data_IF_245351424069
#
_entry.id   IF_245351424069
#
_cell.length_a   1.000
_cell.length_b   1.000
_cell.length_c   1.000
_cell.angle_alpha   90.00
_cell.angle_beta   90.00
_cell.angle_gamma   90.00
#
_symmetry.space_group_name_H-M   'P 1'
#
loop_
_entity.id
_entity.type
_entity.pdbx_description
1 polymer ?
#
# COMPACT_ATOMS: atom_id res chain seq x y z
N UNK A 1 11.27 10.33 -4.83
CA UNK A 1 10.43 9.46 -4.89
C UNK A 1 10.34 8.40 -3.86
N UNK A 2 11.33 7.90 -3.48
CA UNK A 2 11.33 6.85 -2.47
C UNK A 2 10.67 7.45 -1.08
N UNK A 3 11.10 8.93 -1.14
CA UNK A 3 10.56 9.54 0.52
C UNK A 3 8.41 9.36 0.25
N UNK A 4 8.14 9.65 -0.73
CA UNK A 4 6.44 9.89 -0.99
C UNK A 4 6.21 8.53 -0.81
N UNK A 5 6.91 7.48 -1.47
CA UNK A 5 6.28 5.54 -1.89
C UNK A 5 6.74 5.18 -0.19
N UNK A 6 7.52 5.85 0.45
CA UNK A 6 8.55 5.16 1.93
C UNK A 6 7.21 5.60 3.03
N UNK A 7 6.77 6.75 2.87
CA UNK A 7 5.86 7.36 3.76
C UNK A 7 4.60 6.97 3.89
N UNK A 8 4.33 6.22 2.04
CA UNK A 8 3.16 5.62 1.89
C UNK A 8 3.19 4.35 2.16
N UNK A 9 3.89 3.36 1.94
CA UNK A 9 4.68 2.17 2.71
C UNK A 9 4.39 1.79 4.06
N UNK A 10 5.15 2.66 4.34
CA UNK A 10 5.13 3.26 6.14
C UNK A 10 3.52 2.89 6.63
N UNK A 11 2.76 4.29 5.87
CA UNK A 11 1.25 4.36 6.34
C UNK A 11 0.72 3.33 6.00
N UNK A 12 0.58 2.12 5.08
CA UNK A 12 0.34 1.04 4.37
C UNK A 12 1.07 -0.20 6.08
N UNK A 13 1.70 -0.10 6.04
CA UNK A 13 2.22 -1.05 6.67
C UNK A 13 1.94 -0.96 8.21
N UNK A 14 1.60 0.60 8.85
CA UNK A 14 0.73 1.08 10.17
C UNK A 14 -0.45 0.84 10.06
N UNK A 15 -1.91 0.99 9.03
CA UNK A 15 -2.82 0.78 9.16
C UNK A 15 -3.39 -1.09 9.24
N UNK A 16 -2.04 -1.59 8.24
CA UNK A 16 -1.93 -3.31 8.78
C UNK A 16 -1.54 -3.59 9.70
N UNK A 17 -1.29 -3.21 10.28
CA UNK A 17 -0.82 -3.44 12.00
C UNK A 17 -1.72 -2.79 13.29
N UNK A 18 -2.41 -1.66 12.49
CA UNK A 18 -3.38 -1.64 13.31
C UNK A 18 -5.12 -2.43 13.36
N UNK A 19 -5.02 -2.95 12.19
CA UNK A 19 -6.10 -3.86 11.59
C UNK A 19 -5.52 -5.00 12.14
N UNK A 20 -4.30 -5.63 12.14
CA UNK A 20 -4.18 -6.90 13.19
C UNK A 20 -4.81 -6.76 14.56
N UNK A 21 -3.84 -5.61 14.87
CA UNK A 21 -3.93 -5.38 16.15
C UNK A 21 -5.26 -5.47 17.07
N UNK A 22 -6.42 -4.52 15.98
CA UNK A 22 -7.97 -4.47 16.70
C UNK A 22 -8.41 -6.15 16.21
N UNK A 23 -8.13 -6.71 14.98
CA UNK A 23 -8.98 -7.75 14.71
C UNK A 23 -7.77 -9.18 15.99
N UNK A 24 -6.62 -8.81 16.54
CA UNK A 24 -6.39 -9.62 17.55
C UNK A 24 -6.32 -9.37 18.92
N UNK A 25 -6.92 -8.08 19.37
CA UNK A 25 -7.22 -7.79 20.92
C UNK A 25 -8.26 -8.53 21.16
N UNK A 26 -9.42 -9.35 20.35
CA UNK A 26 -10.93 -9.75 20.43
C UNK A 26 -10.69 -9.97 22.11
N UNK A 27 -11.68 -8.59 22.46
CA UNK A 27 -12.93 -8.87 23.44
C UNK A 27 -14.29 -8.65 22.83
N UNK A 28 -15.00 -9.78 23.08
CA UNK A 28 -16.61 -9.68 22.59
C UNK A 28 -17.08 -9.08 21.55
N UNK A 29 -16.33 -8.27 20.81
CA UNK A 29 -16.95 -7.05 19.88
C UNK A 29 -17.59 -7.99 19.03
N UNK A 30 -19.31 -7.74 18.64
CA UNK A 30 -19.78 -8.43 17.71
C UNK A 30 -19.12 -8.23 16.27
N UNK A 31 -19.09 -9.03 15.27
CA UNK A 31 -18.52 -9.63 14.33
C UNK A 31 -18.96 -8.21 13.04
N UNK A 32 -20.32 -7.86 13.34
CA UNK A 32 -20.62 -6.65 12.50
C UNK A 32 -19.75 -5.56 12.74
N UNK A 33 -19.59 -4.82 13.88
CA UNK A 33 -18.60 -3.63 14.43
C UNK A 33 -16.91 -3.76 14.06
N UNK A 34 -16.64 -5.19 13.69
CA UNK A 34 -15.41 -5.12 13.75
C UNK A 34 -15.36 -5.32 11.86
N UNK A 35 -16.17 -6.13 11.21
CA UNK A 35 -16.54 -5.66 9.72
C UNK A 35 -16.28 -4.14 9.41
N UNK A 36 -17.38 -3.65 9.87
CA UNK A 36 -17.64 -2.27 10.27
C UNK A 36 -16.13 -1.11 9.97
N UNK A 37 -15.01 -1.30 11.05
CA UNK A 37 -13.91 -0.66 11.29
C UNK A 37 -13.38 -1.24 10.46
N UNK A 38 -13.11 -2.41 9.84
CA UNK A 38 -11.83 -3.04 8.95
C UNK A 38 -12.85 -2.63 7.44
N UNK A 39 -13.63 -2.38 7.52
CA UNK A 39 -14.03 -1.51 6.18
C UNK A 39 -13.75 0.03 5.86
N UNK A 40 -13.84 0.43 7.16
CA UNK A 40 -13.70 2.27 7.24
C UNK A 40 -11.72 2.09 7.06
N UNK A 41 -11.50 1.36 7.71
CA UNK A 41 -9.34 1.06 7.42
C UNK A 41 -9.34 1.10 6.47
N UNK A 42 -9.78 0.19 4.96
CA UNK A 42 -9.91 -0.31 3.57
C UNK A 42 -10.29 1.50 2.83
N UNK A 43 -11.13 1.75 3.52
CA UNK A 43 -11.72 3.05 2.33
C UNK A 43 -10.36 4.35 3.15
N UNK A 44 -9.78 4.55 4.23
CA UNK A 44 -8.97 4.97 4.28
C UNK A 44 -7.83 4.86 3.64
N UNK A 45 -7.46 3.86 3.37
CA UNK A 45 -6.32 2.88 2.69
C UNK A 45 -6.65 3.50 1.15
N UNK A 46 -7.80 3.29 0.85
CA UNK A 46 -8.10 3.50 -0.57
C UNK A 46 -7.64 5.18 -0.80
N UNK A 47 -8.28 5.99 -0.07
CA UNK A 47 -8.12 7.46 -0.20
C UNK A 47 -6.88 7.84 -0.28
N UNK A 48 -5.86 7.36 0.89
CA UNK A 48 -4.76 7.58 0.71
C UNK A 48 -3.81 7.24 -0.44
N UNK A 49 -4.08 5.64 -0.91
CA UNK A 49 -3.67 5.73 -2.23
C UNK A 49 -4.29 6.82 -3.55
N UNK A 50 -5.38 6.98 -3.84
CA UNK A 50 -5.96 7.88 -4.41
C UNK A 50 -4.95 9.36 -4.50
N UNK A 51 -4.32 9.73 -2.97
CA UNK A 51 -4.36 10.97 -3.21
C UNK A 51 -2.46 10.95 -3.23
N UNK A 52 -2.54 9.50 -3.24
CA UNK A 52 -0.72 9.57 -4.19
C UNK A 52 -0.87 9.44 -5.14
N UNK A 53 -1.83 8.75 -6.27
CA UNK A 53 -1.90 8.95 -7.36
C UNK A 53 -2.07 10.25 -8.04
N UNK A 54 -2.75 10.91 -7.53
CA UNK A 54 -3.19 12.57 -7.61
C UNK A 54 -1.23 13.37 -7.76
N UNK A 55 -0.84 13.16 -6.62
CA UNK A 55 0.17 13.84 -6.39
C UNK A 55 1.53 13.14 -7.73
N UNK A 56 1.51 11.63 -8.00
CA UNK A 56 2.41 10.98 -8.67
C UNK A 56 1.65 12.01 -10.38
N UNK A 57 0.52 12.10 -10.57
CA UNK A 57 0.08 12.60 -11.77
C UNK A 57 0.90 14.21 -12.32
N UNK A 58 1.01 15.00 -10.94
CA UNK A 58 1.27 15.96 -10.82
C UNK A 58 3.08 15.82 -11.20
N UNK A 59 3.90 15.14 -10.65
CA UNK A 59 5.44 15.07 -10.49
C UNK A 59 5.55 14.52 -11.69
N UNK A 60 4.73 13.44 -12.20
CA UNK A 60 5.50 12.67 -13.24
C UNK A 60 4.26 13.14 -14.96
N UNK A 61 3.37 14.54 -14.92
CA UNK A 61 3.08 14.90 -15.80
C UNK A 61 3.64 14.60 -17.64
N UNK A 62 5.24 14.69 -17.31
CA UNK A 62 5.86 14.30 -18.37
C UNK A 62 5.98 13.52 -19.11
N UNK A 63 5.83 12.23 -18.32
CA UNK A 63 6.19 10.60 -18.42
C UNK A 63 4.71 9.95 -18.13
N UNK A 64 3.94 10.40 -17.94
CA UNK A 64 2.88 10.04 -17.14
C UNK A 64 1.80 9.33 -17.75
N UNK A 65 2.03 9.86 -19.21
CA UNK A 65 0.90 9.22 -20.40
C UNK A 65 1.23 7.79 -20.88
N UNK A 66 2.44 7.33 -20.58
CA UNK A 66 3.22 6.21 -20.72
C UNK A 66 3.24 5.31 -19.60
N UNK A 67 3.91 5.97 -18.02
CA UNK A 67 3.84 5.21 -17.13
C UNK A 67 2.40 4.68 -16.12
N UNK A 68 1.35 5.65 -16.81
CA UNK A 68 -0.23 5.89 -15.98
C UNK A 68 -0.67 4.32 -15.71
N UNK A 69 -0.33 2.98 -16.59
CA UNK A 69 -0.95 2.10 -16.99
C UNK A 69 -0.06 1.16 -15.76
N UNK A 70 1.20 1.17 -15.66
CA UNK A 70 2.12 0.66 -14.62
C UNK A 70 1.85 1.45 -13.25
N UNK A 71 1.42 2.71 -12.93
CA UNK A 71 0.82 2.94 -11.55
C UNK A 71 -0.08 2.58 -11.42
N UNK A 72 -1.11 2.59 -12.26
CA UNK A 72 -2.14 2.23 -11.85
C UNK A 72 -2.52 0.91 -11.36
N UNK A 73 -1.80 0.03 -12.43
CA UNK A 73 -1.80 -1.72 -11.74
C UNK A 73 -1.12 -1.97 -10.51
N UNK A 74 0.17 -0.99 -9.93
CA UNK A 74 0.57 -0.92 -8.43
C UNK A 74 -0.53 -0.39 -7.38
N UNK A 75 -1.35 0.12 -7.80
CA UNK A 75 -2.21 0.64 -6.64
C UNK A 75 -3.73 -0.36 -6.87
N UNK A 76 -3.86 -0.96 -7.79
CA UNK A 76 -4.97 -1.85 -7.92
C UNK A 76 -4.60 -3.15 -7.80
N UNK A 77 -2.81 -3.38 -7.25
CA UNK A 77 -2.27 -4.68 -6.50
C UNK A 77 -2.45 -4.55 -5.10
N UNK A 78 -1.75 -3.08 -4.84
CA UNK A 78 -1.99 -2.85 -3.58
C UNK A 78 -3.53 -2.84 -2.32
N UNK A 79 -4.73 -2.25 -3.19
CA UNK A 79 -5.43 -2.33 -3.01
C UNK A 79 -6.35 -3.39 -2.63
N UNK A 80 -5.96 -4.63 -3.88
CA UNK A 80 -6.63 -6.27 -4.23
C UNK A 80 -5.74 -6.81 -2.61
N UNK A 81 -4.36 -7.16 -2.30
CA UNK A 81 -3.80 -7.29 -1.30
C UNK A 81 -4.68 -6.68 -0.04
N UNK A 82 -4.87 -5.51 0.04
CA UNK A 82 -5.64 -5.32 1.38
C UNK A 82 -7.02 -5.73 1.79
N UNK A 83 -7.65 -6.03 0.60
CA UNK A 83 -8.82 -6.56 0.29
C UNK A 83 -8.81 -7.49 1.01
N UNK A 84 -7.83 -8.63 0.29
CA UNK A 84 -7.79 -9.82 0.63
C UNK A 84 -7.53 -10.34 1.66
N UNK A 85 -6.13 -9.60 2.37
CA UNK A 85 -5.92 -9.39 3.75
C UNK A 85 -7.17 -9.19 4.89
N UNK A 86 -8.08 -8.16 4.52
CA UNK A 86 -9.15 -7.87 5.29
C UNK A 86 -10.41 -9.52 5.11
N UNK A 87 -10.55 -10.04 4.28
CA UNK A 87 -11.22 -10.74 4.09
C UNK A 87 -10.84 -12.32 4.72
N UNK A 88 -9.50 -12.19 4.74
CA UNK A 88 -8.83 -13.30 5.68
C UNK A 88 -8.90 -12.95 6.81
N UNK A 89 -9.05 -11.86 7.63
CA UNK A 89 -8.99 -11.08 8.85
C UNK A 89 -10.51 -11.61 9.42
N UNK A 90 -11.55 -11.47 8.60
CA UNK A 90 -12.63 -11.86 9.01
C UNK A 90 -13.00 -13.36 9.21
N UNK A 91 -12.43 -14.27 8.60
CA UNK A 91 -12.65 -15.84 8.35
C UNK A 91 -11.90 -16.77 9.35
N UNK A 92 -10.62 -16.01 9.38
CA UNK A 92 -9.29 -17.16 10.09
C UNK A 92 -9.48 -16.63 11.26
N UNK A 93 -9.60 -17.57 12.07
CA UNK A 93 -9.23 -17.91 13.49
C UNK A 93 -8.18 -16.72 13.98
N UNK A 94 -8.25 -16.35 15.36
CA UNK A 94 -7.31 -15.17 15.42
C UNK A 94 -5.83 -15.98 16.02
N UNK A 95 -5.44 -17.20 15.68
CA UNK A 95 -4.37 -18.38 16.46
C UNK A 95 -3.44 -18.08 14.85
N UNK A 96 -4.08 -18.08 13.61
CA UNK A 96 -3.28 -17.97 12.57
C UNK A 96 -3.00 -16.03 12.08
N UNK A 97 -3.14 -15.38 12.48
CA UNK A 97 -2.75 -14.18 12.11
C UNK A 97 -1.68 -13.43 11.73
N UNK A 98 -0.95 -13.80 12.66
CA UNK A 98 0.48 -13.51 12.82
C UNK A 98 1.45 -14.03 11.58
N UNK A 99 0.92 -14.97 11.23
CA UNK A 99 1.59 -15.64 9.71
C UNK A 99 1.05 -15.17 8.73
N UNK A 100 0.16 -14.36 8.59
CA UNK A 100 -0.46 -13.78 7.82
C UNK A 100 0.62 -12.12 7.38
N UNK A 101 0.85 -11.58 8.50
CA UNK A 101 1.84 -10.19 8.56
C UNK A 101 2.77 -10.31 7.27
N UNK A 102 3.93 -11.04 8.30
CA UNK A 102 5.29 -11.28 6.98
C UNK A 102 4.35 -11.62 5.40
N UNK A 103 3.56 -12.20 5.18
CA UNK A 103 3.01 -12.59 3.51
C UNK A 103 3.09 -11.21 2.98
N UNK A 104 1.49 -10.55 3.72
CA UNK A 104 0.75 -9.26 3.19
C UNK A 104 2.25 -8.46 2.87
N UNK A 105 2.92 -7.99 4.31
CA UNK A 105 4.20 -6.96 3.70
C UNK A 105 5.36 -7.56 2.77
N UNK A 106 5.42 -8.98 2.30
CA UNK A 106 6.00 -9.13 1.34
C UNK A 106 5.63 -9.02 0.30
N UNK A 107 4.32 -9.00 -0.26
CA UNK A 107 3.89 -8.52 -1.11
C UNK A 107 3.49 -7.23 -1.87
N UNK A 108 3.45 -6.62 -0.15
CA UNK A 108 3.41 -4.83 -0.84
C UNK A 108 4.66 -4.80 -1.48
N UNK A 109 5.81 -4.99 -0.57
CA UNK A 109 7.33 -4.52 -1.08
C UNK A 109 7.61 -5.57 -2.34
N UNK A 110 7.32 -6.39 -2.58
CA UNK A 110 7.33 -6.78 -4.28
C UNK A 110 6.72 -5.91 -5.09
N UNK A 111 5.52 -5.92 -4.97
CA UNK A 111 4.56 -4.61 -6.00
C UNK A 111 5.54 -3.54 -6.15
N UNK A 112 5.95 -2.84 -4.90
CA UNK A 112 7.00 -1.59 -4.21
C UNK A 112 8.59 -1.62 -5.29
N UNK A 113 9.26 -2.82 -5.13
CA UNK A 113 10.45 -3.14 -6.14
C UNK A 113 10.16 -3.20 -7.86
N UNK A 114 8.82 -4.47 -8.02
CA UNK A 114 8.83 -4.15 -9.03
C UNK A 114 8.50 -2.96 -10.22
N UNK A 115 7.59 -1.87 -9.21
CA UNK A 115 7.55 -0.94 -9.99
C UNK A 115 8.82 0.33 -10.08
N UNK A 116 9.44 0.38 -9.12
CA UNK A 116 10.87 0.73 -8.37
C UNK A 116 11.65 0.55 -9.45
N UNK A 117 11.90 -0.52 -10.17
CA UNK A 117 13.38 -1.50 -11.26
C UNK A 117 12.76 -1.27 -12.29
N UNK A 118 11.13 -1.40 -12.89
CA UNK A 118 10.70 -0.80 -14.00
C UNK A 118 10.69 0.78 -14.18
N UNK A 119 10.69 1.94 -13.20
CA UNK A 119 10.97 3.01 -13.04
C UNK A 119 12.48 3.28 -13.67
N UNK A 120 13.62 2.42 -13.07
CA UNK A 120 15.21 2.70 -12.87
C UNK A 120 15.27 2.26 -14.58
N UNK A 121 14.93 1.09 -14.52
CA UNK A 121 15.00 0.52 -16.25
C UNK A 121 14.48 1.18 -17.61
N UNK A 122 13.67 1.98 -17.31
CA UNK A 122 12.94 2.03 -18.74
C UNK A 122 12.68 4.10 -18.52
N UNK A 123 13.31 4.40 -17.32
CA UNK A 123 13.24 6.03 -16.95
C UNK A 123 14.22 6.71 -16.49
N UNK A 124 15.33 6.30 -16.53
CA UNK A 124 16.70 6.00 -16.17
C UNK A 124 16.98 7.54 -15.82
N UNK A 125 16.59 8.83 -16.85
CA UNK A 125 17.16 10.31 -16.39
C UNK A 125 16.25 10.60 -15.91
N UNK A 126 14.86 10.37 -15.74
CA UNK A 126 14.03 10.90 -15.29
C UNK A 126 13.87 10.38 -13.70
N UNK A 127 14.04 9.03 -13.33
CA UNK A 127 14.65 8.34 -12.30
C UNK A 127 15.87 9.22 -11.32
N UNK A 128 16.65 9.00 -12.14
CA UNK A 128 18.02 9.88 -11.47
C UNK A 128 17.63 11.58 -10.69
N UNK A 129 16.79 12.04 -11.95
CA UNK A 129 16.37 13.53 -12.16
C UNK A 129 15.65 13.74 -10.55
N UNK A 130 14.60 12.95 -9.98
CA UNK A 130 13.59 12.93 -9.45
C UNK A 130 14.17 12.32 -7.99
N UNK A 131 15.35 11.47 -7.74
CA UNK A 131 16.17 10.58 -7.00
C UNK A 131 16.92 11.70 -6.69
N UNK A 132 17.67 13.09 -6.86
CA UNK A 132 18.58 13.52 -6.45
C UNK A 132 17.75 14.64 -5.40
N UNK A 133 16.69 14.85 -5.35
CA UNK A 133 15.86 14.95 -4.58
C UNK A 133 15.89 14.59 -3.17
N UNK A 134 16.31 13.63 -2.77
CA UNK A 134 16.94 12.70 -1.81
C UNK A 134 18.02 12.69 -0.81
N UNK A 135 18.99 13.33 -1.56
CA UNK A 135 20.33 13.36 -0.58
C UNK A 135 20.31 14.43 0.16
N UNK A 136 19.48 15.21 0.37
CA UNK A 136 19.20 17.06 1.07
C UNK A 136 17.97 16.30 2.52
N UNK A 137 18.07 14.71 2.67
CA UNK A 137 17.69 14.89 4.13
C UNK A 137 17.44 13.66 5.00
#
# INVERSE_FOLDING_TARGET
MKKLFRIHFVAIVVIDLLLFAFFSTRPETALEWLLLTGFIFLLAQGLLLFRLVVRLNHQFAEIYPQINKKIRFYYLGVLTIDFLFFILLAFVSSQRFPTLMPIVTACHSTLYYMTADYLRENYLDFYNKHISLWECL
#
